data_IF_660641121480
#
_entry.id   IF_660641121480
#
_cell.length_a   1.000
_cell.length_b   1.000
_cell.length_c   1.000
_cell.angle_alpha   90.00
_cell.angle_beta   90.00
_cell.angle_gamma   90.00
#
_symmetry.space_group_name_H-M   'P 1'
#
loop_
_entity.id
_entity.type
_entity.pdbx_description
1 polymer ?
#
# COMPACT_ATOMS: atom_id res chain seq x y z
N UNK A 1 -73.81 1.37 34.73
CA UNK A 1 -72.69 2.13 33.32
C UNK A 1 -71.31 2.48 33.87
N UNK A 2 -70.47 1.26 33.41
CA UNK A 2 -69.14 1.40 33.69
C UNK A 2 -68.50 1.70 32.31
N UNK A 3 -67.86 3.04 32.20
CA UNK A 3 -67.14 3.58 30.94
C UNK A 3 -65.40 2.76 31.22
N UNK A 4 -65.60 2.38 29.85
CA UNK A 4 -64.18 1.80 29.66
C UNK A 4 -63.34 2.85 28.61
N UNK A 5 -62.14 3.41 29.20
CA UNK A 5 -61.08 4.29 28.94
C UNK A 5 -60.32 3.41 27.92
N UNK A 6 -59.93 3.59 26.88
CA UNK A 6 -59.64 2.82 25.84
C UNK A 6 -58.28 3.63 25.44
N UNK A 7 -56.94 3.55 26.09
CA UNK A 7 -55.52 3.87 25.49
C UNK A 7 -55.06 3.55 23.83
N UNK A 8 -54.67 4.81 23.47
CA UNK A 8 -54.04 4.32 22.05
C UNK A 8 -52.39 4.16 22.29
N UNK A 9 -52.54 2.77 21.94
CA UNK A 9 -50.79 1.99 22.04
C UNK A 9 -50.12 2.93 21.09
N UNK A 10 -48.99 3.67 21.57
CA UNK A 10 -48.29 3.86 20.58
C UNK A 10 -47.35 2.82 20.17
N UNK A 11 -47.15 2.91 18.66
CA UNK A 11 -46.79 1.70 18.34
C UNK A 11 -45.24 2.63 17.47
N UNK A 12 -44.15 2.31 18.31
CA UNK A 12 -42.86 2.58 18.22
C UNK A 12 -42.15 2.40 17.18
N UNK A 13 -42.49 3.02 15.70
CA UNK A 13 -41.48 2.07 15.01
C UNK A 13 -39.76 2.50 15.04
N UNK A 14 -39.31 0.86 15.21
CA UNK A 14 -38.24 0.81 14.97
C UNK A 14 -37.44 1.12 14.00
N UNK A 15 -37.15 2.07 13.59
CA UNK A 15 -35.73 2.75 12.37
C UNK A 15 -34.88 1.64 12.49
N UNK A 16 -34.93 0.70 11.31
CA UNK A 16 -34.37 -0.12 10.80
C UNK A 16 -33.02 0.52 10.74
N UNK A 17 -31.60 0.60 11.73
CA UNK A 17 -30.58 0.89 11.46
C UNK A 17 -29.81 0.03 9.68
N UNK A 18 -29.88 0.73 8.97
CA UNK A 18 -29.21 0.86 7.64
C UNK A 18 -27.91 0.06 8.19
N UNK A 19 -27.50 -1.06 8.05
CA UNK A 19 -26.05 -1.36 8.18
C UNK A 19 -25.39 -1.14 6.92
N UNK A 20 -24.16 -0.25 7.42
CA UNK A 20 -23.49 0.29 6.56
C UNK A 20 -22.99 -0.89 5.23
N UNK A 21 -23.04 -1.25 4.37
CA UNK A 21 -21.94 -2.18 3.71
C UNK A 21 -21.14 -2.18 4.11
N UNK A 22 -20.29 -3.55 4.33
CA UNK A 22 -18.91 -3.84 4.80
C UNK A 22 -17.85 -3.64 3.66
N UNK A 23 -16.75 -2.50 4.35
CA UNK A 23 -16.27 -2.28 3.28
C UNK A 23 -15.43 -3.12 2.24
N UNK A 24 -15.24 -3.10 1.02
CA UNK A 24 -15.10 -4.15 0.02
C UNK A 24 -13.26 -4.14 0.23
N UNK A 25 -12.72 -3.20 1.22
CA UNK A 25 -11.11 -3.06 1.24
C UNK A 25 -10.86 -3.54 2.59
N UNK A 26 -10.03 -3.54 2.87
CA UNK A 26 -9.30 -4.02 4.59
C UNK A 26 -8.48 -2.38 4.43
N UNK A 27 -8.50 -1.55 5.49
CA UNK A 27 -7.99 -0.46 5.85
C UNK A 27 -6.35 -1.14 6.47
N UNK A 28 -5.35 -0.95 5.51
CA UNK A 28 -3.89 -1.84 4.89
C UNK A 28 -3.51 0.16 5.50
N UNK A 29 -1.78 -0.84 6.57
CA UNK A 29 -0.74 0.19 6.85
C UNK A 29 0.63 -0.07 6.21
N UNK A 30 1.09 0.50 5.79
CA UNK A 30 2.49 0.39 5.28
C UNK A 30 3.67 0.59 6.62
N UNK A 31 4.09 -0.53 7.14
CA UNK A 31 5.10 -0.97 7.87
C UNK A 31 6.03 0.10 8.75
N UNK A 32 6.57 0.60 7.33
CA UNK A 32 7.81 1.58 7.23
C UNK A 32 6.99 3.01 7.62
N UNK A 33 5.87 3.27 8.30
CA UNK A 33 5.73 4.33 9.00
C UNK A 33 6.01 4.73 9.95
N UNK A 34 6.26 3.50 10.37
CA UNK A 34 6.22 2.90 12.40
C UNK A 34 7.78 2.13 12.49
N UNK A 35 8.62 2.13 11.24
CA UNK A 35 9.69 1.60 11.39
C UNK A 35 10.51 2.18 13.04
N UNK A 36 10.13 2.80 13.42
CA UNK A 36 10.80 3.23 14.52
C UNK A 36 10.47 2.28 15.66
N UNK A 37 9.53 2.40 16.32
CA UNK A 37 8.67 1.84 17.18
C UNK A 37 8.28 -0.11 17.14
N UNK A 38 8.56 -0.28 15.39
CA UNK A 38 8.71 -1.93 15.61
C UNK A 38 10.28 -2.24 15.69
N UNK A 39 11.01 -1.33 15.44
CA UNK A 39 12.75 -1.86 15.68
C UNK A 39 12.63 -1.72 16.94
N UNK A 40 11.67 -1.07 17.96
CA UNK A 40 12.45 -1.43 19.75
C UNK A 40 11.52 -2.91 20.08
N UNK A 41 10.07 -2.70 19.46
CA UNK A 41 9.97 -3.68 20.77
C UNK A 41 7.95 -4.13 19.30
N UNK A 42 8.50 -5.19 18.01
CA UNK A 42 7.57 -5.58 17.11
C UNK A 42 6.40 -6.19 17.71
N UNK A 43 6.28 -6.73 19.17
CA UNK A 43 4.48 -7.53 19.79
C UNK A 43 4.00 -6.43 20.28
N UNK A 44 4.86 -5.36 20.59
CA UNK A 44 3.53 -4.27 21.45
C UNK A 44 3.20 -2.94 20.25
N UNK A 45 4.31 -3.13 19.47
CA UNK A 45 3.57 -2.36 17.99
C UNK A 45 2.60 -3.16 17.17
N UNK A 46 2.86 -4.36 16.41
CA UNK A 46 1.98 -4.44 15.82
C UNK A 46 0.39 -4.83 16.93
N UNK A 47 0.68 -5.23 18.34
CA UNK A 47 -0.45 -4.81 18.41
C UNK A 47 -1.28 -3.56 19.37
N UNK A 48 -0.49 -2.59 18.81
CA UNK A 48 -1.14 -1.54 18.99
C UNK A 48 -1.35 -1.55 17.24
N UNK A 49 -1.07 -1.34 16.47
CA UNK A 49 -1.46 -1.45 15.01
C UNK A 49 -3.26 -1.90 14.55
N UNK A 50 -3.33 -3.49 15.31
CA UNK A 50 -4.40 -4.14 15.57
C UNK A 50 -5.42 -2.57 16.14
N UNK A 51 -5.13 -2.50 17.47
CA UNK A 51 -6.12 -1.86 18.16
C UNK A 51 -6.41 -0.59 18.07
N UNK A 52 -5.40 0.17 16.94
CA UNK A 52 -6.11 0.99 16.17
C UNK A 52 -7.09 1.19 15.16
N UNK A 53 -7.33 -0.53 14.78
CA UNK A 53 -8.32 -0.37 13.85
C UNK A 53 -7.63 -1.16 11.89
N UNK A 54 -6.56 -1.18 12.22
CA UNK A 54 -5.69 -1.68 10.74
C UNK A 54 -6.05 -2.86 10.39
N UNK A 55 -6.56 -3.79 9.81
CA UNK A 55 -6.62 -5.21 9.34
C UNK A 55 -5.34 -5.83 8.73
N UNK A 56 -4.61 -4.95 7.44
CA UNK A 56 -3.81 -5.41 6.48
C UNK A 56 -2.37 -4.69 6.79
N UNK A 57 -1.50 -5.34 6.46
CA UNK A 57 0.10 -4.77 7.36
C UNK A 57 0.86 -5.00 5.69
N UNK A 58 1.25 -3.93 4.75
CA UNK A 58 2.35 -3.94 3.85
C UNK A 58 3.90 -3.85 4.73
N UNK A 59 4.68 -5.14 4.86
CA UNK A 59 5.96 -5.72 5.02
C UNK A 59 7.25 -5.03 4.46
N UNK A 60 8.22 -4.58 4.73
CA UNK A 60 9.30 -4.08 4.02
C UNK A 60 10.41 -4.58 5.18
N UNK A 61 11.54 -4.82 4.93
CA UNK A 61 12.73 -5.06 5.43
C UNK A 61 12.67 -6.68 5.64
N UNK A 62 12.71 -7.49 4.32
CA UNK A 62 13.11 -9.32 4.77
C UNK A 62 14.35 -9.12 4.49
N UNK A 63 14.66 -9.90 5.30
CA UNK A 63 16.26 -10.66 5.86
C UNK A 63 15.77 -12.32 5.35
N UNK A 64 16.68 -12.76 3.69
CA UNK A 64 16.36 -13.18 2.90
C UNK A 64 17.02 -14.32 3.47
N UNK A 65 18.49 -14.28 4.32
CA UNK A 65 19.74 -14.73 4.78
C UNK A 65 18.77 -16.18 6.16
N UNK A 66 18.16 -15.05 6.61
CA UNK A 66 17.65 -15.70 7.83
C UNK A 66 16.30 -16.23 7.89
N UNK A 67 15.39 -15.74 7.14
CA UNK A 67 14.55 -15.86 6.60
C UNK A 67 13.69 -15.16 7.50
N UNK A 68 13.80 -13.51 8.16
CA UNK A 68 13.03 -13.37 9.20
C UNK A 68 12.65 -11.76 8.58
N UNK A 69 11.41 -11.58 9.39
CA UNK A 69 11.02 -9.66 9.53
C UNK A 69 10.82 -9.24 10.84
N UNK A 70 11.51 -8.29 10.75
CA UNK A 70 11.41 -7.73 11.59
C UNK A 70 12.55 -8.05 13.14
N UNK A 71 13.83 -9.03 12.71
CA UNK A 71 14.10 -10.52 13.83
C UNK A 71 13.77 -11.18 14.10
N UNK A 72 12.32 -11.73 13.50
CA UNK A 72 11.46 -12.60 13.92
C UNK A 72 11.62 -13.35 12.70
N UNK A 73 11.51 -14.94 13.16
CA UNK A 73 11.51 -16.00 11.61
C UNK A 73 10.09 -15.37 11.04
N UNK A 74 9.93 -15.84 9.96
CA UNK A 74 8.76 -15.32 9.01
C UNK A 74 7.68 -16.11 9.50
N UNK A 75 7.76 -17.51 10.13
CA UNK A 75 6.52 -18.23 10.58
C UNK A 75 6.11 -17.35 12.05
N UNK A 76 6.71 -16.98 13.09
CA UNK A 76 6.63 -16.04 14.46
C UNK A 76 5.89 -15.23 13.49
N UNK A 77 6.48 -14.06 13.03
CA UNK A 77 6.21 -13.06 12.40
C UNK A 77 4.28 -13.33 11.90
N UNK A 78 4.45 -14.47 10.92
CA UNK A 78 2.84 -14.41 10.90
C UNK A 78 1.86 -15.25 11.57
N UNK A 79 2.13 -15.89 12.73
CA UNK A 79 1.45 -16.30 14.16
C UNK A 79 1.43 -14.76 14.75
N UNK A 80 2.41 -13.90 15.16
CA UNK A 80 1.91 -12.66 15.47
C UNK A 80 1.06 -12.10 14.80
N UNK A 81 0.93 -12.03 13.70
CA UNK A 81 -0.06 -11.36 12.96
C UNK A 81 -1.46 -11.31 12.84
N UNK A 82 -1.26 -12.93 12.89
CA UNK A 82 -2.57 -13.84 13.18
C UNK A 82 -3.47 -14.11 14.80
N UNK A 83 -2.74 -14.07 15.82
CA UNK A 83 -3.01 -13.05 16.99
C UNK A 83 -3.62 -12.21 17.01
N UNK A 84 -3.48 -11.26 17.08
CA UNK A 84 -4.06 -9.79 16.44
C UNK A 84 -5.18 -9.75 15.31
N UNK A 85 -5.46 -10.93 14.71
CA UNK A 85 -6.54 -10.69 13.19
C UNK A 85 -5.65 -9.61 12.06
N UNK A 86 -4.66 -9.44 12.10
CA UNK A 86 -4.09 -9.22 11.05
C UNK A 86 -3.26 -9.87 9.90
N UNK A 87 -3.68 -9.18 8.79
CA UNK A 87 -3.17 -9.47 7.52
C UNK A 87 -1.99 -9.19 6.87
N UNK A 88 -1.71 -9.76 6.02
CA UNK A 88 -0.36 -8.94 4.88
C UNK A 88 -0.49 -9.88 3.70
N UNK A 89 -0.92 -8.60 2.84
CA UNK A 89 -1.28 -8.80 1.39
C UNK A 89 -0.05 -8.10 0.09
N UNK A 90 1.16 -7.38 0.90
CA UNK A 90 1.91 -7.23 0.16
C UNK A 90 2.84 -6.87 1.37
N UNK A 91 3.88 -7.02 0.40
CA UNK A 91 5.69 -6.38 0.94
C UNK A 91 6.62 -6.24 0.03
N UNK A 92 7.09 -5.09 0.47
CA UNK A 92 8.47 -3.87 -0.34
C UNK A 92 9.84 -5.08 0.06
N UNK A 93 10.11 -5.41 -1.31
CA UNK A 93 11.54 -6.32 -0.92
C UNK A 93 12.18 -5.33 -2.09
N UNK A 94 13.85 -5.02 -1.13
CA UNK A 94 14.70 -4.53 -2.00
C UNK A 94 15.15 -4.90 -3.49
N UNK A 95 14.71 -5.08 -4.21
CA UNK A 95 15.87 -5.08 -5.66
C UNK A 95 17.09 -4.46 -5.94
N UNK A 96 17.26 -3.43 -5.65
CA UNK A 96 17.78 -2.67 -6.23
C UNK A 96 19.45 -3.38 -5.68
N UNK A 97 19.42 -3.76 -4.10
CA UNK A 97 20.90 -4.31 -3.82
C UNK A 97 21.30 -5.74 -5.14
N UNK A 98 20.41 -6.08 -6.10
CA UNK A 98 20.92 -6.98 -7.10
C UNK A 98 20.82 -6.64 -8.56
N UNK A 99 20.12 -4.80 -8.53
CA UNK A 99 20.29 -4.14 -9.47
C UNK A 99 21.26 -4.64 -10.47
N UNK A 100 22.74 -4.50 -10.28
CA UNK A 100 24.08 -4.87 -10.95
C UNK A 100 24.55 -5.87 -10.96
N UNK A 101 23.99 -7.18 -10.27
CA UNK A 101 24.06 -7.75 -10.38
C UNK A 101 24.02 -9.54 -11.42
N UNK A 102 24.72 -10.45 -11.64
CA UNK A 102 23.80 -11.34 -13.07
C UNK A 102 22.77 -11.70 -12.50
N UNK A 103 22.17 -11.97 -13.41
CA UNK A 103 20.89 -12.60 -14.03
C UNK A 103 20.17 -13.58 -12.64
N UNK A 104 21.27 -14.71 -12.51
CA UNK A 104 21.11 -15.60 -11.41
C UNK A 104 21.38 -15.43 -10.26
N UNK A 105 21.82 -14.08 -9.72
CA UNK A 105 21.75 -13.61 -8.54
C UNK A 105 20.43 -13.04 -8.29
N UNK A 106 20.04 -12.24 -9.07
CA UNK A 106 18.69 -11.44 -8.87
C UNK A 106 17.58 -12.38 -8.45
N UNK A 107 17.58 -13.57 -9.60
CA UNK A 107 16.56 -14.78 -9.45
C UNK A 107 16.57 -15.49 -8.41
N UNK A 108 17.86 -15.68 -7.89
CA UNK A 108 18.06 -16.40 -6.26
C UNK A 108 17.24 -15.48 -5.42
N UNK A 109 17.42 -13.99 -5.32
CA UNK A 109 16.64 -13.57 -4.38
C UNK A 109 14.63 -13.54 -4.94
N UNK A 110 15.01 -13.44 -5.79
CA UNK A 110 13.16 -13.78 -6.23
C UNK A 110 13.17 -14.64 -5.53
N UNK A 111 13.29 -15.89 -5.83
CA UNK A 111 13.65 -17.07 -5.38
C UNK A 111 13.34 -16.96 -3.35
N UNK A 112 13.83 -16.61 -2.89
CA UNK A 112 13.85 -16.27 -1.60
C UNK A 112 12.81 -15.03 -1.09
N UNK A 113 12.50 -14.21 -1.90
CA UNK A 113 11.49 -13.06 -1.30
C UNK A 113 9.93 -14.16 -1.58
N UNK A 114 10.03 -14.80 -2.41
CA UNK A 114 8.78 -15.72 -3.11
C UNK A 114 8.57 -16.72 -1.52
N UNK A 115 9.42 -17.10 -0.87
CA UNK A 115 9.49 -18.02 0.15
C UNK A 115 8.94 -16.80 0.84
N UNK A 116 9.57 -15.92 1.39
CA UNK A 116 8.80 -15.29 2.52
C UNK A 116 7.78 -14.59 2.09
N UNK A 117 7.65 -14.62 0.87
CA UNK A 117 5.94 -14.11 0.57
C UNK A 117 4.57 -14.99 0.88
N UNK A 118 5.24 -16.24 0.35
CA UNK A 118 4.67 -17.50 0.66
C UNK A 118 4.50 -17.60 2.27
N UNK A 119 5.26 -17.79 3.03
CA UNK A 119 4.92 -18.15 4.48
C UNK A 119 4.15 -17.29 5.48
N UNK A 120 4.25 -16.03 4.76
CA UNK A 120 3.73 -14.97 5.28
C UNK A 120 2.25 -14.84 4.68
N UNK A 121 1.81 -15.66 3.63
CA UNK A 121 0.60 -15.65 2.56
C UNK A 121 0.47 -14.16 1.93
N UNK A 122 1.07 -13.93 1.26
CA UNK A 122 1.17 -12.24 0.89
C UNK A 122 0.41 -12.66 -0.58
N UNK A 123 -0.05 -11.93 -1.30
CA UNK A 123 -0.61 -11.76 -2.68
C UNK A 123 0.04 -11.22 -3.78
N UNK A 124 1.45 -10.11 -2.90
CA UNK A 124 1.86 -9.52 -4.23
C UNK A 124 3.42 -9.41 -3.25
N UNK A 125 4.23 -9.70 -4.06
CA UNK A 125 5.81 -9.23 -4.31
C UNK A 125 6.21 -7.51 -4.35
N UNK A 126 6.44 -6.60 -4.03
CA UNK A 126 6.23 -5.52 -4.44
C UNK A 126 7.85 -4.35 -4.74
N UNK A 127 8.96 -4.34 -5.73
CA UNK A 127 9.50 -3.28 -5.90
C UNK A 127 9.61 -2.13 -5.08
N UNK A 128 10.16 -1.53 -4.26
CA UNK A 128 9.31 -0.31 -3.81
C UNK A 128 10.57 0.93 -4.18
N UNK A 129 12.02 0.74 -4.49
CA UNK A 129 13.07 1.44 -4.74
C UNK A 129 14.02 1.35 -5.69
N UNK A 130 14.59 2.45 -6.44
CA UNK A 130 16.31 2.53 -7.42
C UNK A 130 16.69 3.34 -6.59
N UNK A 131 17.47 2.35 -6.11
CA UNK A 131 18.68 3.44 -5.63
C UNK A 131 19.10 4.63 -6.36
N UNK A 132 19.70 5.56 -6.06
CA UNK A 132 19.93 7.26 -7.48
C UNK A 132 21.27 6.77 -7.94
N UNK A 133 22.08 6.02 -7.41
CA UNK A 133 23.13 5.58 -8.82
C UNK A 133 22.71 4.56 -9.94
N UNK A 134 21.79 4.47 -10.14
CA UNK A 134 21.06 3.61 -11.18
C UNK A 134 19.82 4.74 -11.81
N UNK A 135 19.42 5.85 -11.42
CA UNK A 135 18.25 6.59 -12.30
C UNK A 135 19.11 6.94 -13.29
N UNK A 136 19.84 6.22 -14.12
CA UNK A 136 19.31 6.63 -15.99
C UNK A 136 18.86 6.36 -16.89
N UNK A 137 18.91 7.12 -17.87
CA UNK A 137 17.75 6.40 -18.70
C UNK A 137 18.33 5.20 -19.59
N UNK A 138 19.41 4.57 -19.44
CA UNK A 138 19.75 3.24 -19.64
C UNK A 138 19.75 2.70 -18.59
N UNK A 139 19.46 3.33 -17.24
CA UNK A 139 18.98 1.89 -16.56
C UNK A 139 17.86 1.62 -16.42
N UNK A 140 16.83 2.85 -16.50
CA UNK A 140 15.14 2.38 -16.40
C UNK A 140 14.87 2.19 -17.74
N UNK A 141 15.77 1.35 -18.74
CA UNK A 141 15.47 0.30 -19.80
C UNK A 141 15.61 -1.05 -19.03
N UNK A 142 17.10 -1.32 -18.50
CA UNK A 142 17.31 -1.95 -17.92
C UNK A 142 16.22 -2.72 -16.60
N UNK A 143 15.65 -1.83 -16.37
CA UNK A 143 14.50 -1.47 -14.83
C UNK A 143 13.25 -2.83 -15.65
N UNK A 144 13.47 -2.26 -16.50
CA UNK A 144 11.82 -2.34 -17.31
C UNK A 144 11.89 -3.96 -18.11
N UNK A 145 13.11 -4.36 -18.50
CA UNK A 145 12.96 -6.10 -18.61
C UNK A 145 13.50 -6.78 -17.27
N UNK A 146 14.27 -5.96 -16.29
CA UNK A 146 13.89 -6.79 -15.12
C UNK A 146 12.92 -7.00 -14.13
N UNK A 147 12.17 -6.11 -14.49
CA UNK A 147 10.34 -6.21 -13.78
C UNK A 147 9.74 -7.18 -14.67
N UNK A 148 9.61 -7.30 -15.96
CA UNK A 148 9.12 -8.46 -16.03
C UNK A 148 9.68 -9.42 -16.43
N UNK A 149 10.81 -9.84 -16.25
CA UNK A 149 11.59 -11.18 -15.84
C UNK A 149 10.93 -11.78 -14.57
N UNK A 150 11.31 -10.76 -13.64
CA UNK A 150 10.64 -11.00 -12.19
C UNK A 150 9.24 -11.27 -12.05
N UNK A 151 8.58 -10.27 -12.79
CA UNK A 151 7.13 -10.52 -12.87
C UNK A 151 6.69 -11.72 -13.33
N UNK A 152 7.46 -12.30 -14.30
CA UNK A 152 7.35 -14.04 -14.54
C UNK A 152 7.42 -14.99 -13.95
N UNK A 153 8.73 -14.87 -13.28
CA UNK A 153 8.91 -15.78 -12.34
C UNK A 153 8.09 -15.66 -10.90
N UNK A 154 7.55 -14.60 -10.70
CA UNK A 154 6.65 -14.20 -9.83
C UNK A 154 5.37 -14.77 -9.72
N UNK A 155 4.68 -14.56 -11.16
CA UNK A 155 3.49 -15.05 -11.49
C UNK A 155 3.61 -16.69 -11.50
N UNK A 156 4.81 -17.36 -11.84
CA UNK A 156 4.94 -18.71 -11.81
C UNK A 156 5.00 -19.47 -10.47
N UNK A 157 4.73 -18.24 -9.39
CA UNK A 157 4.54 -18.99 -8.12
C UNK A 157 3.55 -18.92 -7.41
N UNK A 158 2.75 -17.89 -8.44
CA UNK A 158 0.76 -17.87 -8.58
C UNK A 158 1.14 -16.89 -7.03
N UNK A 159 1.68 -15.95 -7.42
CA UNK A 159 1.97 -14.17 -6.51
C UNK A 159 1.60 -13.42 -7.91
N UNK A 160 1.07 -12.05 -7.38
CA UNK A 160 1.49 -10.81 -8.37
C UNK A 160 3.11 -10.34 -7.91
N UNK A 161 2.91 -9.42 -9.00
CA UNK A 161 4.44 -8.73 -8.61
C UNK A 161 3.95 -7.28 -9.19
N UNK A 162 4.53 -6.29 -8.76
CA UNK A 162 4.02 -5.08 -8.55
C UNK A 162 5.36 -3.66 -8.31
N UNK A 163 5.49 -2.82 -9.02
CA UNK A 163 6.40 -1.83 -8.76
C UNK A 163 5.34 -0.75 -7.98
N UNK A 164 6.49 0.48 -7.30
CA UNK A 164 6.17 0.96 -6.73
C UNK A 164 6.85 2.62 -6.92
N UNK A 165 6.15 3.61 -6.74
CA UNK A 165 6.33 4.65 -7.99
C UNK A 165 6.85 5.46 -6.80
N UNK A 166 7.94 6.49 -6.89
CA UNK A 166 8.31 7.50 -6.13
C UNK A 166 8.33 9.28 -6.55
N UNK A 167 8.98 9.99 -6.50
CA UNK A 167 9.30 11.43 -7.31
C UNK A 167 10.07 11.08 -8.48
N UNK A 168 11.11 10.13 -8.47
CA UNK A 168 12.33 10.33 -9.66
C UNK A 168 11.57 10.17 -10.78
N UNK A 169 10.73 8.70 -10.88
CA UNK A 169 9.95 7.82 -12.11
C UNK A 169 9.10 9.61 -13.04
N UNK A 170 9.17 10.16 -12.21
CA UNK A 170 8.49 11.45 -12.89
C UNK A 170 9.35 12.49 -13.58
N UNK A 171 10.83 12.64 -13.53
CA UNK A 171 11.89 13.16 -14.07
C UNK A 171 11.66 12.83 -15.34
N UNK A 172 11.78 13.94 -16.22
CA UNK A 172 12.45 13.86 -17.62
C UNK A 172 13.54 13.27 -17.66
N UNK A 173 13.77 11.71 -18.89
CA UNK A 173 14.66 10.75 -19.38
C UNK A 173 14.95 11.02 -20.43
N UNK A 174 15.31 12.37 -21.19
CA UNK A 174 15.40 12.17 -22.54
C UNK A 174 13.69 12.55 -23.66
N UNK A 175 12.93 12.98 -23.62
CA UNK A 175 11.37 13.52 -23.93
C UNK A 175 10.78 12.58 -23.31
N UNK A 176 10.78 11.93 -22.32
CA UNK A 176 9.54 11.18 -21.56
C UNK A 176 9.61 10.92 -20.08
N UNK A 177 8.74 10.89 -19.10
CA UNK A 177 9.03 10.06 -17.84
C UNK A 177 9.94 8.86 -17.70
N UNK A 178 10.96 8.27 -16.61
CA UNK A 178 10.42 6.87 -16.25
C UNK A 178 9.67 6.21 -15.91
N UNK A 179 8.62 6.68 -15.78
CA UNK A 179 7.32 5.87 -15.35
C UNK A 179 6.47 5.55 -16.79
N UNK A 180 6.51 6.70 -17.37
CA UNK A 180 5.93 6.01 -18.70
C UNK A 180 6.81 5.08 -19.32
N UNK A 181 8.04 4.89 -19.65
CA UNK A 181 9.14 4.17 -19.59
C UNK A 181 8.45 2.92 -19.32
N UNK A 182 8.44 2.68 -17.44
CA UNK A 182 7.99 1.64 -16.87
C UNK A 182 6.50 0.99 -17.28
N UNK A 183 5.26 2.09 -17.70
CA UNK A 183 3.99 1.81 -18.08
C UNK A 183 4.01 1.10 -19.47
N UNK A 184 4.64 1.35 -19.88
CA UNK A 184 4.94 1.35 -21.71
C UNK A 184 5.75 -0.23 -22.18
N UNK A 185 7.01 -0.30 -21.32
CA UNK A 185 7.58 -1.32 -21.41
C UNK A 185 7.38 -2.50 -21.12
N UNK A 186 6.87 -2.46 -19.60
CA UNK A 186 6.30 -3.83 -18.85
C UNK A 186 5.49 -4.65 -19.76
N UNK A 187 5.01 -5.48 -19.45
CA UNK A 187 3.71 -6.70 -19.61
C UNK A 187 2.84 -6.59 -18.33
N UNK A 188 1.90 -5.65 -18.85
CA UNK A 188 0.75 -5.64 -17.81
C UNK A 188 -0.10 -6.76 -17.28
N UNK A 189 0.03 -7.66 -17.77
CA UNK A 189 0.02 -9.24 -17.19
C UNK A 189 0.45 -9.53 -15.65
N UNK A 190 2.20 -9.06 -16.06
CA UNK A 190 3.05 -9.54 -15.46
C UNK A 190 3.63 -8.97 -14.18
N UNK A 191 2.97 -7.48 -14.06
CA UNK A 191 3.54 -6.54 -13.69
C UNK A 191 2.50 -5.18 -13.67
N UNK A 192 2.18 -5.37 -12.34
CA UNK A 192 0.81 -4.31 -11.58
C UNK A 192 2.01 -3.31 -11.33
N UNK A 193 1.37 -2.29 -11.38
CA UNK A 193 1.53 -1.06 -10.36
C UNK A 193 0.97 -0.63 -8.90
N UNK A 194 1.55 -0.58 -7.98
CA UNK A 194 1.11 0.03 -6.98
C UNK A 194 1.24 1.46 -6.74
N UNK A 195 0.44 2.33 -6.95
CA UNK A 195 0.49 3.63 -7.26
C UNK A 195 0.19 4.75 -5.78
N UNK A 196 1.83 5.44 -5.38
CA UNK A 196 1.99 6.21 -4.10
C UNK A 196 1.12 7.64 -4.86
N UNK A 197 -0.06 8.00 -4.20
CA UNK A 197 -0.98 8.77 -4.63
C UNK A 197 -0.41 10.10 -3.97
N UNK A 198 1.04 10.44 -2.89
CA UNK A 198 1.48 11.64 -2.40
C UNK A 198 2.36 11.83 -3.89
N UNK A 199 3.16 10.44 -3.98
CA UNK A 199 4.47 10.97 -5.16
C UNK A 199 4.33 11.46 -6.70
N UNK A 200 2.75 10.65 -6.99
CA UNK A 200 1.98 11.26 -8.21
C UNK A 200 1.45 12.51 -8.24
N UNK A 201 0.95 13.13 -7.12
CA UNK A 201 0.60 14.22 -6.81
C UNK A 201 1.91 15.71 -6.58
N UNK A 202 2.91 15.04 -5.95
CA UNK A 202 3.95 15.88 -5.79
C UNK A 202 5.33 15.94 -7.33
N UNK A 203 4.80 15.28 -8.03
CA UNK A 203 5.98 15.10 -9.13
C UNK A 203 5.15 15.06 -10.55
N UNK A 204 4.11 14.54 -10.60
CA UNK A 204 3.79 14.07 -12.06
C UNK A 204 3.17 15.01 -12.30
N UNK A 205 2.81 15.19 -13.73
CA UNK A 205 2.46 16.45 -14.95
C UNK A 205 1.09 15.67 -15.08
N UNK A 206 0.78 14.50 -14.32
CA UNK A 206 -0.73 13.69 -14.34
C UNK A 206 -1.26 13.64 -13.63
N UNK A 207 -2.47 13.79 -13.01
CA UNK A 207 -3.04 13.17 -12.05
C UNK A 207 -3.36 12.07 -11.93
N UNK A 208 -3.45 11.50 -10.79
CA UNK A 208 -3.85 9.84 -10.45
C UNK A 208 -4.77 9.34 -11.87
N UNK A 209 -5.96 10.44 -11.73
CA UNK A 209 -7.25 9.75 -12.76
C UNK A 209 -6.74 9.78 -13.95
N UNK A 210 -5.45 10.85 -14.54
CA UNK A 210 -5.03 10.48 -16.32
C UNK A 210 -4.13 9.05 -15.88
N UNK A 211 -3.49 9.01 -15.45
CA UNK A 211 -2.61 7.61 -15.22
C UNK A 211 -3.68 6.73 -14.98
N UNK A 212 -4.10 6.55 -14.67
CA UNK A 212 -5.17 5.41 -14.53
C UNK A 212 -6.08 5.43 -16.17
N UNK A 213 -6.73 6.61 -16.26
CA UNK A 213 -7.34 6.44 -17.32
C UNK A 213 -6.36 5.84 -18.52
N UNK A 214 -4.70 5.85 -18.78
CA UNK A 214 -3.92 5.43 -19.63
C UNK A 214 -3.57 4.07 -19.63
N UNK A 215 -3.77 3.36 -18.62
CA UNK A 215 -3.67 1.65 -17.65
C UNK A 215 -4.90 1.20 -17.68
N UNK A 216 -6.36 1.23 -17.61
CA UNK A 216 -7.00 0.65 -16.34
C UNK A 216 -6.91 -0.75 -16.33
N UNK A 217 -7.10 -0.85 -14.64
CA UNK A 217 -6.93 -2.19 -14.66
C UNK A 217 -5.56 -2.51 -13.62
N UNK A 218 -4.90 -1.77 -13.80
CA UNK A 218 -3.15 -2.00 -13.58
C UNK A 218 -2.90 -1.50 -12.35
N UNK A 219 -3.61 -0.41 -11.47
CA UNK A 219 -3.02 0.07 -10.32
C UNK A 219 -3.41 -0.67 -9.08
N UNK A 220 -3.37 -1.78 -9.08
CA UNK A 220 -3.92 -2.52 -8.21
C UNK A 220 -3.93 -2.47 -6.77
N UNK A 221 -2.86 -1.96 -6.02
CA UNK A 221 -2.50 -1.33 -5.28
C UNK A 221 -2.01 0.28 -5.40
N UNK A 222 -2.46 0.74 -3.86
CA UNK A 222 -2.32 2.51 -3.73
C UNK A 222 -1.62 2.81 -2.20
N UNK A 223 -0.87 3.42 -2.29
CA UNK A 223 -0.54 4.16 -0.72
C UNK A 223 -0.95 5.28 -0.88
N UNK A 224 -2.04 5.38 0.00
CA UNK A 224 -2.32 6.88 0.44
C UNK A 224 -2.25 7.34 1.52
N UNK A 225 -1.30 8.23 0.94
CA UNK A 225 -0.43 9.62 1.77
C UNK A 225 -0.61 10.84 1.60
N UNK A 226 -0.80 11.73 2.41
CA UNK A 226 -1.05 13.19 2.57
C UNK A 226 0.42 14.43 2.14
N UNK A 227 0.07 15.06 2.19
CA UNK A 227 1.46 15.96 1.63
C UNK A 227 0.97 17.25 2.23
N UNK A 228 1.95 18.11 3.25
CA UNK A 228 1.96 19.16 4.19
C UNK A 228 1.30 20.21 2.40
N UNK A 229 0.44 21.86 3.23
CA UNK A 229 0.17 22.59 2.99
C UNK A 229 1.15 23.50 2.65
N UNK A 230 2.17 23.46 3.20
CA UNK A 230 3.12 24.95 3.13
C UNK A 230 4.62 24.21 2.33
N UNK A 231 5.43 23.58 3.04
CA UNK A 231 6.22 22.95 2.16
C UNK A 231 6.16 21.56 1.84
N UNK A 232 5.12 20.91 1.07
CA UNK A 232 5.30 19.78 0.40
C UNK A 232 5.39 18.37 0.77
N UNK A 233 6.11 18.49 1.89
CA UNK A 233 6.60 17.08 2.75
C UNK A 233 5.32 16.22 3.43
N UNK A 234 5.24 14.86 3.86
CA UNK A 234 4.44 14.56 4.22
C UNK A 234 3.40 14.69 5.39
N UNK A 235 2.19 14.57 5.42
CA UNK A 235 1.55 14.77 6.53
C UNK A 235 0.15 13.65 7.19
N UNK A 236 -0.42 13.85 8.42
CA UNK A 236 -1.53 13.10 8.87
C UNK A 236 -2.60 13.06 7.19
N UNK A 237 -3.47 12.56 7.20
CA UNK A 237 -4.40 12.43 6.25
C UNK A 237 -5.39 13.58 6.88
N UNK A 238 -5.64 14.37 6.18
CA UNK A 238 -6.74 15.51 6.38
C UNK A 238 -5.95 16.73 7.05
N UNK A 239 -5.15 16.35 7.44
CA UNK A 239 -4.10 17.87 7.83
C UNK A 239 -3.51 18.24 6.38
N UNK A 240 -3.27 17.67 5.27
CA UNK A 240 -2.46 18.00 3.87
C UNK A 240 -3.48 18.51 2.84
N UNK A 241 -3.26 18.81 1.87
CA UNK A 241 -3.69 19.21 0.57
C UNK A 241 -3.91 18.88 -0.70
N UNK A 242 -4.03 17.30 -0.37
CA UNK A 242 -4.22 16.33 -1.42
C UNK A 242 -5.67 15.97 -1.12
N UNK A 243 -6.59 15.78 -2.12
CA UNK A 243 -8.26 15.70 -1.94
C UNK A 243 -8.40 14.33 -2.09
N UNK A 244 -8.34 13.55 -1.57
CA UNK A 244 -8.62 12.16 -2.02
C UNK A 244 -10.35 11.64 -2.21
N UNK A 245 -11.25 12.74 -2.11
CA UNK A 245 -12.53 12.46 -2.54
C UNK A 245 -12.68 12.34 -4.00
N UNK A 246 -11.74 13.14 -4.83
CA UNK A 246 -11.81 13.09 -6.13
C UNK A 246 -10.86 11.73 -6.77
N UNK A 247 -10.11 11.66 -5.96
CA UNK A 247 -8.96 10.05 -6.15
C UNK A 247 -9.62 8.81 -5.99
N UNK A 248 -9.99 8.47 -4.45
CA UNK A 248 -10.47 6.98 -4.30
C UNK A 248 -12.02 6.67 -5.36
N UNK A 249 -12.90 7.61 -5.59
CA UNK A 249 -13.75 6.78 -6.64
C UNK A 249 -13.30 6.58 -8.05
N UNK A 250 -12.11 6.54 -8.03
CA UNK A 250 -11.15 5.73 -9.28
C UNK A 250 -10.89 4.32 -9.14
N UNK A 251 -10.86 3.94 -7.52
CA UNK A 251 -10.56 2.50 -7.25
C UNK A 251 -10.84 1.66 -8.38
N UNK A 252 -11.98 1.34 -8.43
CA UNK A 252 -13.23 0.21 -9.98
C UNK A 252 -12.37 0.31 -10.72
N UNK A 253 -12.40 1.47 -11.75
CA UNK A 253 -10.97 1.60 -12.82
C UNK A 253 -9.89 1.31 -12.99
N UNK A 254 -9.31 1.78 -11.99
CA UNK A 254 -7.72 1.02 -11.43
C UNK A 254 -7.72 -0.14 -11.31
N UNK A 255 -8.60 -0.92 -11.09
CA UNK A 255 -8.77 -2.54 -10.59
C UNK A 255 -8.34 -2.93 -9.04
N UNK A 256 -8.50 -1.64 -8.39
CA UNK A 256 -7.86 -1.50 -6.76
C UNK A 256 -8.38 -2.74 -6.32
N UNK A 257 -7.10 -3.22 -5.69
CA UNK A 257 -7.47 -4.37 -4.71
C UNK A 257 -7.03 -4.29 -3.47
N UNK A 258 -6.26 -3.67 -2.99
CA UNK A 258 -5.36 -3.05 -1.79
C UNK A 258 -4.75 -1.86 -1.50
N UNK A 259 -5.03 -1.21 -0.40
CA UNK A 259 -4.54 -0.29 -0.17
C UNK A 259 -3.89 0.02 1.21
N UNK A 260 -2.84 1.12 1.23
CA UNK A 260 -2.21 1.31 2.51
C UNK A 260 -1.89 2.89 2.40
N UNK A 261 -2.30 3.23 4.12
CA UNK A 261 -2.05 4.37 4.36
C UNK A 261 -0.59 4.41 4.95
N UNK A 262 0.11 5.51 4.21
CA UNK A 262 1.49 5.66 5.02
C UNK A 262 1.88 7.09 4.94
N UNK A 263 3.12 7.31 6.38
CA UNK A 263 3.74 8.72 6.39
C UNK A 263 5.22 8.04 6.40
N UNK A 264 6.07 8.97 5.29
CA UNK A 264 7.63 8.37 5.62
C UNK A 264 8.16 9.19 6.53
N UNK A 265 7.24 9.92 7.09
CA UNK A 265 8.12 11.01 8.09
C UNK A 265 7.43 12.25 8.40
N UNK A 266 8.17 13.24 9.04
CA UNK A 266 7.35 15.05 9.39
C UNK A 266 5.85 14.50 10.27
N UNK A 267 6.69 13.70 11.56
CA UNK A 267 5.57 13.18 12.25
C UNK A 267 5.02 14.65 13.18
N UNK A 268 3.62 14.91 13.17
CA UNK A 268 3.30 15.93 14.20
C UNK A 268 3.45 16.06 15.56
N UNK A 269 3.44 14.74 16.04
CA UNK A 269 4.09 14.00 17.21
C UNK A 269 4.89 13.08 17.45
N UNK A 270 4.70 11.86 16.97
CA UNK A 270 5.59 10.91 16.93
C UNK A 270 4.51 9.54 15.99
N UNK A 271 5.26 8.55 15.34
CA UNK A 271 4.84 7.72 14.18
C UNK A 271 3.33 7.13 14.54
N UNK A 272 3.37 6.78 15.74
CA UNK A 272 2.04 5.65 15.89
C UNK A 272 0.72 6.69 16.46
N UNK A 273 0.93 7.90 16.88
CA UNK A 273 0.21 8.91 17.09
C UNK A 273 -0.08 9.45 15.46
N UNK A 274 0.43 9.68 14.50
CA UNK A 274 0.42 9.85 13.25
C UNK A 274 -0.60 9.10 12.11
N UNK A 275 -0.23 7.68 12.58
CA UNK A 275 -0.86 6.67 11.84
C UNK A 275 -2.13 6.47 12.59
N UNK A 276 -2.52 6.65 13.84
CA UNK A 276 -3.59 6.25 14.51
C UNK A 276 -4.58 7.61 14.38
N UNK A 277 -4.28 9.02 13.88
CA UNK A 277 -5.08 10.39 13.35
C UNK A 277 -5.28 10.14 12.17
N UNK A 278 -4.38 9.22 11.60
CA UNK A 278 -4.59 9.11 9.51
C UNK A 278 -5.74 8.08 9.75
N UNK A 279 -6.08 6.88 10.56
CA UNK A 279 -6.30 6.01 10.53
C UNK A 279 -8.29 6.21 11.24
N UNK A 280 -8.31 7.45 12.16
CA UNK A 280 -9.64 7.67 12.38
C UNK A 280 -10.01 8.86 11.23
N UNK A 281 -9.33 9.80 10.78
CA UNK A 281 -9.84 10.66 9.30
C UNK A 281 -10.32 9.77 8.42
N UNK A 282 -9.34 8.76 8.05
CA UNK A 282 -9.61 7.68 7.05
C UNK A 282 -11.04 7.17 7.16
N UNK A 283 -11.45 6.58 7.99
CA UNK A 283 -12.60 5.77 8.72
C UNK A 283 -13.90 6.93 8.63
N UNK A 284 -13.22 8.12 9.06
CA UNK A 284 -14.57 9.35 9.54
C UNK A 284 -14.81 10.01 7.84
N UNK A 285 -13.71 9.95 6.87
CA UNK A 285 -14.20 10.61 6.01
C UNK A 285 -13.93 10.12 4.81
N UNK A 286 -12.97 9.21 4.58
CA UNK A 286 -12.94 8.75 3.26
C UNK A 286 -13.04 6.86 2.57
N UNK A 287 -13.49 6.19 4.05
CA UNK A 287 -13.29 4.97 3.42
C UNK A 287 -15.10 4.39 2.47
N UNK A 288 -16.05 5.85 3.17
CA UNK A 288 -17.21 5.70 2.07
C UNK A 288 -16.68 5.97 0.47
N UNK A 289 -15.52 5.93 -0.04
CA UNK A 289 -15.45 6.06 -1.46
C UNK A 289 -14.64 4.76 -1.99
N UNK A 290 -14.53 4.24 -1.31
CA UNK A 290 -14.09 2.68 -1.65
C UNK A 290 -14.55 1.55 -1.10
N UNK A 291 -16.45 2.18 -1.32
CA UNK A 291 -17.27 0.69 -1.24
C UNK A 291 -17.62 0.16 -2.27
#
# INVERSE_FOLDING_TARGET
>A
MQSTLLFPGSVFALQRLTEVPASKYKMGLQLFSIREPLSKDVAGTIKQVAAIGYEDCETYGYDPAMVKYYGLKAADFKQLLTDHNLITTSGHYDFTLFFDKSADEMMRYVDQCIEGAHILGQKYITWPWLAPAFRTPQNFRLLTDKLNKIGERVNKAKLGFAYHNHDFEFADIGGQTAYNLIMNETDPALVKLQMDLYWVMHSSKLSPAELIAKQPGRFVMWHIKDMDKKNRDYSELGNGSIDFTVILPEATKAGLQYYYIEQGGNFAKDPMQSVTDSAIYFKKNLEKYLQ
#
